data_IF_935026043000
#
_entry.id   IF_935026043000
#
_cell.length_a   1.000
_cell.length_b   1.000
_cell.length_c   1.000
_cell.angle_alpha   90.00
_cell.angle_beta   90.00
_cell.angle_gamma   90.00
#
_symmetry.space_group_name_H-M   'P 1'
#
loop_
_entity.id
_entity.type
_entity.pdbx_description
1 polymer ?
#
# COMPACT_ATOMS: atom_id res chain seq x y z
N UNK A 1 10.47 -0.41 -20.68
CA UNK A 1 10.39 -1.23 -19.41
C UNK A 1 11.42 -1.39 -18.82
N UNK A 2 11.20 -1.74 -17.28
CA UNK A 2 12.41 -1.79 -16.21
C UNK A 2 12.20 -3.12 -16.36
N UNK A 3 13.35 -3.97 -15.77
CA UNK A 3 13.55 -5.24 -15.41
C UNK A 3 14.81 -4.81 -14.39
N UNK A 4 14.49 -6.15 -13.30
CA UNK A 4 15.27 -6.57 -12.37
C UNK A 4 16.50 -7.49 -12.70
N UNK A 5 17.39 -7.16 -12.45
CA UNK A 5 18.67 -8.42 -12.86
C UNK A 5 18.79 -9.13 -11.50
N UNK A 6 19.17 -10.62 -12.27
CA UNK A 6 18.40 -12.04 -12.27
C UNK A 6 17.32 -12.25 -12.01
N UNK A 7 16.12 -11.74 -12.46
CA UNK A 7 15.16 -11.88 -12.96
C UNK A 7 14.65 -12.37 -14.14
N UNK A 8 13.21 -12.82 -15.06
CA UNK A 8 13.05 -12.81 -16.21
C UNK A 8 12.51 -11.62 -15.95
N UNK A 9 12.04 -10.89 -17.37
CA UNK A 9 11.44 -9.92 -17.91
C UNK A 9 10.27 -10.58 -19.10
N UNK A 10 8.89 -10.79 -18.93
CA UNK A 10 7.88 -11.09 -20.39
C UNK A 10 7.64 -9.29 -20.87
N UNK A 11 7.85 -8.90 -21.95
CA UNK A 11 7.87 -7.99 -23.11
C UNK A 11 6.21 -8.78 -24.00
N UNK A 12 5.36 -7.62 -23.47
CA UNK A 12 3.79 -8.28 -24.21
C UNK A 12 4.00 -7.58 -25.51
N UNK A 13 3.74 -8.54 -26.74
CA UNK A 13 4.15 -7.51 -28.03
C UNK A 13 3.27 -7.81 -28.72
N UNK A 14 2.71 -6.97 -29.58
CA UNK A 14 1.81 -7.49 -30.76
C UNK A 14 1.63 -6.54 -31.83
N UNK A 15 2.08 -7.15 -32.88
CA UNK A 15 2.39 -6.18 -34.31
C UNK A 15 1.12 -6.30 -35.31
N UNK A 16 0.97 -5.36 -36.28
CA UNK A 16 0.14 -5.38 -37.15
C UNK A 16 0.71 -4.66 -38.62
N UNK A 17 0.58 -5.57 -39.73
CA UNK A 17 0.61 -5.44 -41.02
C UNK A 17 -0.10 -5.73 -42.12
N UNK A 18 -0.28 -4.56 -42.58
CA UNK A 18 -1.24 -4.31 -44.34
C UNK A 18 -0.57 -4.84 -45.52
N UNK A 19 0.88 -5.09 -44.82
CA UNK A 19 1.61 -5.81 -46.53
C UNK A 19 0.57 -6.55 -46.91
N UNK A 20 0.39 -6.99 -48.64
CA UNK A 20 -0.61 -7.71 -49.19
C UNK A 20 0.20 -8.91 -49.49
N UNK A 21 1.72 -8.54 -49.11
CA UNK A 21 2.71 -10.12 -49.13
C UNK A 21 2.63 -11.13 -47.89
N UNK A 22 1.83 -10.73 -46.69
CA UNK A 22 2.01 -11.02 -45.88
C UNK A 22 0.58 -12.28 -45.72
N UNK A 23 0.87 -13.72 -46.03
CA UNK A 23 0.31 -14.42 -46.68
C UNK A 23 0.24 -15.84 -45.17
N UNK A 24 -0.61 -15.91 -43.97
CA UNK A 24 -0.77 -16.24 -42.81
C UNK A 24 -0.68 -17.84 -43.09
N UNK A 25 -0.64 -18.36 -43.65
CA UNK A 25 0.35 -19.32 -44.66
C UNK A 25 1.07 -19.74 -44.18
N UNK A 26 2.34 -19.29 -44.51
CA UNK A 26 3.66 -19.27 -44.17
C UNK A 26 4.35 -19.35 -42.73
N UNK A 27 5.54 -20.14 -42.36
CA UNK A 27 6.34 -19.89 -41.54
C UNK A 27 6.47 -18.42 -41.19
N UNK A 28 6.37 -18.05 -39.96
CA UNK A 28 6.57 -16.75 -39.42
C UNK A 28 7.72 -16.83 -38.77
N UNK A 29 8.80 -16.04 -38.82
CA UNK A 29 10.19 -15.76 -38.12
C UNK A 29 9.92 -14.55 -37.28
N UNK A 30 10.55 -14.08 -35.89
CA UNK A 30 10.86 -13.27 -35.14
C UNK A 30 11.97 -12.84 -34.98
N UNK A 31 12.04 -11.66 -34.87
CA UNK A 31 14.36 -11.23 -35.34
C UNK A 31 14.09 -10.32 -33.89
N UNK A 32 14.67 -10.49 -32.56
CA UNK A 32 15.08 -9.28 -32.21
C UNK A 32 16.33 -8.90 -32.17
N UNK A 33 16.36 -7.11 -32.15
CA UNK A 33 18.01 -6.77 -32.54
C UNK A 33 17.93 -5.64 -31.61
N UNK A 34 19.81 -5.28 -31.00
CA UNK A 34 19.78 -4.50 -30.33
C UNK A 34 20.71 -3.72 -30.50
N UNK A 35 20.04 -2.52 -30.64
CA UNK A 35 21.15 -0.55 -30.81
C UNK A 35 20.98 -0.39 -32.24
N UNK A 36 20.51 -1.11 -33.02
CA UNK A 36 20.37 -0.29 -34.18
C UNK A 36 19.26 -1.92 -35.44
N UNK A 37 18.92 -0.96 -36.49
CA UNK A 37 17.84 -2.07 -37.31
C UNK A 37 18.79 -2.67 -39.01
N UNK A 38 20.00 -2.06 -38.79
CA UNK A 38 21.06 -1.94 -40.49
C UNK A 38 21.73 -3.83 -39.86
N UNK A 39 21.10 -4.70 -39.95
CA UNK A 39 22.10 -5.75 -39.74
C UNK A 39 22.93 -6.19 -40.76
N UNK A 40 22.45 -5.86 -42.21
CA UNK A 40 23.10 -6.30 -43.16
C UNK A 40 24.69 -5.64 -43.08
N UNK A 41 24.73 -4.41 -42.39
CA UNK A 41 26.08 -3.57 -42.55
C UNK A 41 26.71 -4.47 -41.45
N UNK A 42 26.26 -4.94 -40.52
CA UNK A 42 26.78 -5.26 -38.90
C UNK A 42 25.65 -6.75 -38.18
N UNK A 43 26.28 -7.93 -38.88
CA UNK A 43 24.88 -8.75 -38.33
C UNK A 43 25.50 -9.27 -36.96
N UNK A 44 26.67 -8.36 -36.09
CA UNK A 44 26.43 -8.51 -34.59
C UNK A 44 24.82 -7.72 -33.66
N UNK A 45 24.41 -6.82 -34.21
CA UNK A 45 22.97 -6.29 -33.75
C UNK A 45 21.93 -7.36 -33.40
N UNK A 46 21.91 -8.70 -34.38
CA UNK A 46 20.65 -9.73 -34.46
C UNK A 46 20.90 -10.35 -32.85
N UNK A 47 20.46 -10.46 -31.97
CA UNK A 47 20.30 -10.97 -30.72
C UNK A 47 19.83 -12.55 -30.42
N UNK A 48 18.80 -12.01 -31.54
CA UNK A 48 17.89 -13.68 -31.56
C UNK A 48 17.04 -14.20 -32.66
N UNK A 49 16.73 -15.05 -33.30
CA UNK A 49 16.38 -15.23 -34.28
C UNK A 49 15.20 -16.69 -34.49
N UNK A 50 14.04 -16.30 -33.95
CA UNK A 50 13.46 -17.54 -34.05
C UNK A 50 13.45 -18.63 -35.35
N UNK A 51 13.96 -18.34 -36.30
CA UNK A 51 14.36 -19.55 -37.14
C UNK A 51 15.62 -20.51 -36.77
N UNK A 52 16.19 -20.06 -35.81
CA UNK A 52 17.37 -20.82 -35.43
C UNK A 52 18.56 -20.68 -36.62
N UNK A 53 18.53 -19.68 -37.39
CA UNK A 53 19.55 -19.57 -38.62
C UNK A 53 20.83 -18.87 -38.28
N UNK A 54 20.77 -18.59 -37.05
CA UNK A 54 21.53 -17.31 -36.47
C UNK A 54 22.12 -18.18 -34.96
N UNK A 55 23.62 -18.12 -34.52
CA UNK A 55 23.53 -18.61 -32.73
C UNK A 55 23.30 -17.01 -32.15
N UNK A 56 22.64 -17.59 -31.42
CA UNK A 56 21.23 -16.77 -30.68
C UNK A 56 22.53 -16.09 -29.24
N UNK A 57 22.80 -14.74 -29.66
CA UNK A 57 23.19 -14.04 -28.43
C UNK A 57 22.89 -14.22 -27.16
N UNK A 58 21.31 -14.01 -26.76
CA UNK A 58 20.67 -14.88 -26.01
C UNK A 58 19.28 -15.68 -26.38
N UNK A 59 18.98 -16.64 -24.98
CA UNK A 59 18.29 -17.51 -25.01
C UNK A 59 17.18 -17.21 -24.67
N UNK A 60 16.79 -16.09 -25.36
CA UNK A 60 15.05 -16.01 -25.42
C UNK A 60 14.04 -17.13 -25.92
N UNK A 61 12.68 -16.70 -24.98
CA UNK A 61 12.49 -17.44 -25.60
C UNK A 61 10.72 -17.06 -25.84
N UNK A 62 9.99 -16.70 -27.22
CA UNK A 62 9.01 -16.24 -27.96
C UNK A 62 7.87 -17.58 -27.49
N UNK A 63 7.12 -16.95 -26.58
CA UNK A 63 5.72 -17.30 -26.06
C UNK A 63 4.67 -17.08 -26.68
N UNK A 64 4.44 -16.29 -27.56
CA UNK A 64 3.39 -15.59 -28.35
C UNK A 64 3.39 -16.30 -29.78
N UNK A 65 2.41 -16.61 -30.44
CA UNK A 65 2.06 -17.11 -31.54
C UNK A 65 2.15 -15.89 -32.33
N UNK A 66 2.73 -15.71 -32.92
CA UNK A 66 3.24 -14.90 -34.50
C UNK A 66 2.23 -15.04 -35.10
N UNK A 67 1.49 -16.34 -35.98
CA UNK A 67 0.37 -16.71 -36.86
C UNK A 67 -0.58 -15.54 -36.19
N UNK A 68 -0.72 -15.51 -35.10
CA UNK A 68 -2.54 -14.63 -34.23
C UNK A 68 -1.35 -13.18 -34.22
N UNK A 69 -0.54 -12.61 -34.64
CA UNK A 69 0.17 -11.17 -34.52
C UNK A 69 0.86 -11.24 -33.36
N UNK A 70 0.79 -12.11 -32.57
CA UNK A 70 1.58 -12.42 -30.86
C UNK A 70 2.96 -12.36 -30.78
N UNK A 71 4.06 -11.25 -30.77
CA UNK A 71 4.78 -11.23 -30.73
C UNK A 71 5.64 -11.26 -28.84
N UNK A 72 4.50 -11.72 -28.11
CA UNK A 72 5.15 -11.58 -26.84
C UNK A 72 6.42 -12.31 -26.76
N UNK A 73 7.62 -12.19 -26.08
CA UNK A 73 9.02 -12.94 -25.41
C UNK A 73 9.44 -12.95 -23.98
N UNK A 74 9.44 -13.79 -23.57
CA UNK A 74 10.83 -13.70 -22.85
C UNK A 74 11.64 -13.69 -22.43
N UNK A 75 12.57 -12.84 -21.72
CA UNK A 75 13.69 -12.46 -21.71
C UNK A 75 14.19 -13.55 -19.97
N UNK A 76 14.55 -14.49 -20.23
CA UNK A 76 15.56 -15.27 -19.18
C UNK A 76 16.39 -14.57 -18.47
N UNK A 77 16.78 -14.69 -17.10
CA UNK A 77 17.95 -14.09 -16.43
C UNK A 77 18.50 -12.90 -17.11
N UNK A 78 17.60 -11.33 -16.66
CA UNK A 78 18.51 -10.45 -17.31
C UNK A 78 19.30 -10.29 -16.30
N UNK A 79 20.35 -9.51 -17.21
CA UNK A 79 21.90 -9.24 -16.85
C UNK A 79 22.14 -7.37 -16.89
N UNK A 80 22.60 -6.74 -16.67
CA UNK A 80 23.36 -5.30 -16.92
C UNK A 80 23.13 -5.19 -19.02
N UNK A 81 24.32 -6.07 -19.29
CA UNK A 81 24.02 -6.65 -20.44
C UNK A 81 22.95 -6.39 -21.56
N UNK A 82 22.09 -6.40 -21.09
CA UNK A 82 20.69 -6.16 -21.36
C UNK A 82 20.09 -5.24 -21.64
N UNK A 83 20.81 -4.10 -20.85
CA UNK A 83 19.81 -3.24 -21.01
C UNK A 83 20.36 -2.12 -21.86
N UNK A 84 19.25 -1.56 -22.61
CA UNK A 84 19.53 -0.65 -24.15
C UNK A 84 18.01 -0.64 -24.68
N UNK A 85 18.41 -0.61 -26.05
CA UNK A 85 17.45 -0.14 -27.10
C UNK A 85 17.30 -1.27 -28.17
N UNK A 86 16.07 -1.88 -28.14
CA UNK A 86 15.72 -3.21 -29.10
C UNK A 86 14.91 -2.85 -30.02
N UNK A 87 14.50 -3.76 -31.04
CA UNK A 87 14.00 -3.90 -32.25
C UNK A 87 13.21 -4.82 -32.63
N UNK A 88 11.82 -4.69 -32.53
CA UNK A 88 11.82 -5.98 -33.55
C UNK A 88 11.49 -6.53 -34.89
N UNK A 89 11.30 -7.39 -35.18
CA UNK A 89 11.01 -7.49 -37.13
C UNK A 89 10.13 -9.07 -37.33
N UNK A 90 9.59 -8.84 -38.06
CA UNK A 90 9.24 -9.83 -38.67
C UNK A 90 9.46 -10.28 -39.73
N UNK A 91 9.89 -11.70 -40.12
CA UNK A 91 10.63 -12.26 -41.52
C UNK A 91 9.43 -13.05 -41.98
N UNK A 92 8.94 -13.54 -43.09
CA UNK A 92 7.58 -14.33 -43.83
C UNK A 92 8.36 -14.41 -44.99
N UNK A 93 8.74 -15.32 -45.86
CA UNK A 93 8.84 -15.20 -46.90
C UNK A 93 10.23 -14.33 -47.72
N UNK A 94 9.25 -13.63 -48.43
CA UNK A 94 9.96 -12.18 -49.21
C UNK A 94 9.37 -11.25 -48.48
N UNK A 95 8.57 -11.27 -47.45
CA UNK A 95 8.30 -10.11 -46.35
C UNK A 95 9.05 -9.86 -45.20
N UNK A 96 9.21 -8.78 -44.81
CA UNK A 96 10.47 -8.25 -43.52
C UNK A 96 10.01 -6.94 -43.05
N UNK A 97 9.62 -7.10 -42.31
CA UNK A 97 8.97 -5.79 -41.51
C UNK A 97 9.54 -5.61 -40.19
N UNK A 98 10.04 -4.39 -40.11
CA UNK A 98 10.61 -4.05 -38.96
C UNK A 98 9.99 -3.13 -37.85
N UNK A 99 9.51 -2.88 -36.35
CA UNK A 99 9.39 -1.77 -35.73
C UNK A 99 10.18 -0.72 -35.47
N UNK A 100 10.54 -0.07 -36.86
CA UNK A 100 11.30 1.10 -36.44
C UNK A 100 11.03 2.61 -35.61
N UNK A 101 9.53 2.50 -35.79
CA UNK A 101 8.90 4.06 -34.64
C UNK A 101 8.84 3.43 -33.39
N UNK A 102 8.91 2.31 -32.81
CA UNK A 102 8.34 1.87 -31.95
C UNK A 102 9.21 0.64 -31.08
N UNK A 103 10.72 1.50 -30.79
CA UNK A 103 11.73 0.74 -29.86
C UNK A 103 11.91 0.49 -28.69
N UNK A 104 11.50 -0.70 -28.32
CA UNK A 104 11.67 -0.94 -27.04
C UNK A 104 13.04 -0.54 -26.03
N UNK A 105 13.52 0.11 -24.80
CA UNK A 105 14.04 0.79 -24.12
C UNK A 105 13.81 -0.21 -23.10
N UNK A 106 14.86 -1.03 -22.62
CA UNK A 106 15.11 -1.82 -21.30
C UNK A 106 15.89 -1.34 -20.46
N UNK A 107 15.82 -0.69 -19.26
CA UNK A 107 16.23 -0.46 -18.26
C UNK A 107 16.74 -1.68 -17.13
N UNK A 108 17.76 -1.22 -16.86
CA UNK A 108 17.84 -3.03 -15.84
C UNK A 108 18.35 -2.50 -14.70
N UNK A 109 17.32 -2.29 -13.18
CA UNK A 109 17.66 -2.12 -11.75
C UNK A 109 18.19 -3.28 -11.27
N UNK A 110 19.27 -2.90 -10.04
CA UNK A 110 19.49 -3.68 -8.96
C UNK A 110 18.73 -3.79 -7.94
N UNK A 111 17.55 -2.65 -7.60
CA UNK A 111 16.73 -2.61 -6.85
C UNK A 111 15.48 -3.83 -6.96
N UNK A 112 14.62 -4.21 -6.31
CA UNK A 112 13.32 -4.91 -6.67
C UNK A 112 12.30 -3.39 -6.48
N UNK A 113 11.38 -3.82 -7.28
CA UNK A 113 10.16 -2.77 -6.86
C UNK A 113 9.58 -2.94 -5.49
N UNK A 114 9.37 -1.64 -5.09
CA UNK A 114 8.28 -1.26 -3.46
C UNK A 114 6.98 -1.83 -3.52
N UNK A 115 6.81 -2.79 -2.91
CA UNK A 115 4.63 -2.75 -3.19
C UNK A 115 4.29 -1.90 -2.69
N UNK A 116 2.96 -1.43 -3.12
CA UNK A 116 2.55 -0.66 -2.87
C UNK A 116 0.94 -1.38 -2.00
N UNK A 117 0.43 -0.13 -0.82
CA UNK A 117 -0.23 -0.94 -0.14
C UNK A 117 -1.68 0.28 -0.26
N UNK A 118 -2.63 -0.06 -0.59
CA UNK A 118 -3.69 0.90 -0.91
C UNK A 118 -4.86 0.58 0.33
N UNK A 119 -5.41 1.45 0.96
CA UNK A 119 -6.09 1.57 2.21
C UNK A 119 -7.25 2.60 1.74
N UNK A 120 -8.51 2.32 1.84
CA UNK A 120 -9.37 3.60 1.77
C UNK A 120 -8.92 5.06 2.59
N UNK A 121 -9.53 5.92 2.13
CA UNK A 121 -9.54 6.73 3.12
C UNK A 121 -10.66 7.21 4.30
N UNK A 122 -10.54 8.13 4.93
CA UNK A 122 -11.72 8.35 5.85
C UNK A 122 -11.90 7.73 6.67
N UNK A 123 -10.84 6.54 7.35
CA UNK A 123 -11.16 5.39 8.25
C UNK A 123 -11.88 5.82 9.51
N UNK A 124 -12.46 4.83 9.91
CA UNK A 124 -13.71 5.02 11.08
C UNK A 124 -13.79 3.48 11.79
N UNK A 125 -13.59 3.60 13.45
CA UNK A 125 -14.14 2.72 13.90
C UNK A 125 -15.62 2.34 13.75
N UNK A 126 -15.40 0.58 13.40
CA UNK A 126 -16.75 -0.69 13.17
C UNK A 126 -16.89 -0.54 12.08
N UNK A 127 -16.28 0.20 10.52
CA UNK A 127 -16.18 0.03 9.54
C UNK A 127 -14.95 -1.18 9.36
N UNK A 128 -15.66 -2.32 8.29
CA UNK A 128 -15.27 -3.15 7.77
C UNK A 128 -14.44 -2.47 6.34
N UNK A 129 -13.09 -2.10 6.34
CA UNK A 129 -12.35 -2.10 4.54
C UNK A 129 -11.48 -3.47 4.38
N UNK A 130 -11.20 -3.26 3.03
CA UNK A 130 -10.22 -4.16 2.22
C UNK A 130 -8.96 -3.57 2.58
N UNK A 131 -7.98 -3.55 2.78
CA UNK A 131 -6.40 -3.73 2.51
C UNK A 131 -6.02 -4.29 1.79
N UNK A 132 -5.23 -3.82 0.33
CA UNK A 132 -4.95 -4.39 -0.81
C UNK A 132 -3.51 -3.53 -0.81
N UNK A 133 -2.44 -4.94 -0.81
CA UNK A 133 -0.59 -4.77 -0.99
C UNK A 133 -0.68 -5.41 -2.46
N UNK A 134 0.03 -4.79 -3.24
CA UNK A 134 -0.07 -4.70 -4.72
C UNK A 134 1.74 -4.71 -4.98
N UNK A 135 2.25 -6.13 -5.78
CA UNK A 135 3.62 -5.70 -6.16
C UNK A 135 3.39 -6.10 -7.98
N UNK A 136 4.54 -5.02 -8.74
CA UNK A 136 4.57 -5.34 -9.92
C UNK A 136 5.02 -6.97 -10.36
N UNK A 137 4.78 -7.38 -11.41
CA UNK A 137 4.90 -9.26 -11.76
C UNK A 137 5.39 -8.87 -13.06
N UNK A 138 7.01 -8.30 -13.62
CA UNK A 138 7.70 -8.88 -14.84
C UNK A 138 7.78 -10.18 -14.86
N UNK A 139 7.25 -10.71 -14.54
CA UNK A 139 6.86 -12.24 -14.94
C UNK A 139 6.28 -13.24 -14.29
N UNK A 140 5.02 -13.31 -15.16
CA UNK A 140 3.77 -14.15 -14.58
C UNK A 140 4.22 -15.67 -13.99
N UNK A 141 5.37 -16.28 -14.76
CA UNK A 141 5.67 -17.55 -14.19
C UNK A 141 6.17 -17.87 -12.94
N UNK A 142 7.43 -16.32 -12.87
CA UNK A 142 7.50 -15.99 -11.40
C UNK A 142 7.66 -15.42 -10.88
N UNK A 143 5.84 -15.08 -10.35
CA UNK A 143 5.53 -13.83 -9.60
C UNK A 143 6.36 -13.30 -7.81
N UNK A 144 6.28 -12.26 -7.57
CA UNK A 144 7.17 -11.96 -6.15
C UNK A 144 6.15 -12.56 -5.24
N UNK A 145 6.50 -13.33 -3.76
CA UNK A 145 5.80 -13.83 -2.84
C UNK A 145 5.67 -11.92 -2.04
N UNK A 146 4.29 -12.33 -2.09
CA UNK A 146 4.20 -11.07 -1.04
C UNK A 146 3.71 -11.68 0.50
N UNK A 147 4.09 -10.79 1.64
CA UNK A 147 3.96 -11.09 2.55
C UNK A 147 3.84 -9.54 3.19
N UNK A 148 2.12 -9.77 4.47
CA UNK A 148 2.45 -8.57 5.54
C UNK A 148 2.31 -8.79 6.76
N UNK A 149 1.75 -7.61 7.99
CA UNK A 149 1.51 -8.42 9.16
C UNK A 149 0.09 -8.18 9.56
N UNK A 150 -0.40 -7.96 8.52
CA UNK A 150 -1.82 -8.40 8.79
C UNK A 150 -2.60 -10.04 9.12
N UNK A 151 -2.09 -10.36 8.00
CA UNK A 151 -2.50 -11.88 8.03
C UNK A 151 -1.35 -12.41 7.26
N UNK A 152 -1.34 -14.11 7.46
CA UNK A 152 0.10 -14.85 7.60
C UNK A 152 -0.57 -15.39 5.88
N UNK A 153 -2.09 -15.86 5.97
CA UNK A 153 -2.30 -16.47 4.93
C UNK A 153 -3.61 -15.99 3.84
N UNK A 154 -2.89 -14.37 3.45
CA UNK A 154 -4.07 -13.94 2.57
C UNK A 154 -3.85 -14.51 1.41
N UNK A 155 -5.25 -14.73 0.23
CA UNK A 155 -5.11 -15.60 -1.29
C UNK A 155 -4.17 -14.29 -1.95
N UNK A 156 -3.43 -15.00 -2.64
CA UNK A 156 -2.63 -14.28 -3.90
C UNK A 156 -3.38 -14.44 -5.06
N UNK A 157 -3.45 -13.20 -5.72
CA UNK A 157 -4.23 -13.34 -7.07
C UNK A 157 -2.50 -12.39 -7.67
N UNK A 158 -2.49 -13.15 -9.09
CA UNK A 158 -2.35 -12.21 -9.88
C UNK A 158 -2.93 -12.33 -11.34
N UNK A 159 -3.07 -10.56 -11.60
CA UNK A 159 -4.44 -10.28 -12.72
C UNK A 159 -3.26 -9.31 -13.85
N UNK A 160 -3.71 -9.42 -14.66
CA UNK A 160 -2.92 -8.75 -15.66
C UNK A 160 -4.07 -7.71 -16.54
N UNK A 161 -2.77 -5.97 -15.85
CA UNK A 161 -3.36 -5.10 -16.50
C UNK A 161 -4.16 -5.00 -18.24
N UNK A 162 -4.75 -3.76 -18.20
CA UNK A 162 -5.07 -3.75 -19.29
C UNK A 162 -3.97 -2.95 -20.21
N UNK A 163 -3.02 -2.41 -19.84
CA UNK A 163 -1.66 -2.11 -20.35
C UNK A 163 -0.49 -3.23 -20.22
N UNK A 164 -1.30 -4.35 -20.33
CA UNK A 164 -0.63 -5.59 -21.12
C UNK A 164 0.49 -5.92 -19.80
N UNK A 165 0.88 -4.97 -18.57
CA UNK A 165 1.33 -5.35 -17.47
C UNK A 165 0.90 -6.59 -16.34
N UNK A 166 1.48 -6.95 -15.36
CA UNK A 166 1.18 -8.07 -14.61
C UNK A 166 1.35 -7.34 -12.82
N UNK A 167 0.14 -7.73 -12.43
CA UNK A 167 0.40 -7.63 -10.84
C UNK A 167 0.07 -8.41 -9.82
N UNK A 168 1.27 -8.75 -9.23
CA UNK A 168 0.43 -9.89 -7.96
C UNK A 168 -0.09 -8.77 -6.58
N UNK A 169 -1.11 -9.21 -6.01
CA UNK A 169 -1.64 -8.91 -4.89
C UNK A 169 -2.25 -9.66 -3.80
N UNK A 170 -1.99 -9.18 -2.83
CA UNK A 170 -2.68 -9.92 -1.51
C UNK A 170 -4.06 -8.87 -0.76
N UNK A 171 -5.07 -9.49 -0.55
CA UNK A 171 -6.16 -8.81 0.40
C UNK A 171 -6.87 -9.19 1.94
N UNK A 172 -7.06 -7.95 2.30
CA UNK A 172 -7.78 -8.77 3.63
C UNK A 172 -8.42 -7.65 3.62
N UNK A 173 -9.77 -8.09 5.01
CA UNK A 173 -10.77 -7.23 5.40
C UNK A 173 -10.91 -7.19 6.49
N UNK A 174 -10.63 -5.95 7.02
CA UNK A 174 -10.24 -5.58 8.48
C UNK A 174 -11.14 -4.83 9.33
N UNK A 175 -11.75 -5.35 10.29
CA UNK A 175 -12.48 -4.60 10.79
C UNK A 175 -12.45 -2.89 11.66
N UNK A 176 -12.44 -2.02 11.95
CA UNK A 176 -11.64 -1.13 12.35
C UNK A 176 -11.79 -1.27 13.92
N UNK A 177 -11.31 -0.58 14.71
CA UNK A 177 -11.33 -0.62 16.22
C UNK A 177 -10.06 1.14 16.75
N UNK A 178 -10.87 1.92 17.87
CA UNK A 178 -9.53 2.76 18.33
C UNK A 178 -8.24 2.20 18.36
N UNK A 179 -8.09 0.89 18.27
CA UNK A 179 -6.68 0.12 18.58
C UNK A 179 -5.74 0.37 17.17
N UNK A 180 -6.42 0.58 16.16
CA UNK A 180 -5.94 0.52 14.98
C UNK A 180 -5.02 2.11 14.87
N UNK A 181 -6.01 3.41 15.10
CA UNK A 181 -5.32 4.39 15.23
C UNK A 181 -3.53 4.29 15.42
N UNK A 182 -2.57 5.33 14.21
CA UNK A 182 -1.60 4.71 14.46
C UNK A 182 -0.86 3.48 13.65
N UNK A 183 -1.43 2.51 14.08
CA UNK A 183 -1.04 1.26 13.45
C UNK A 183 -0.67 1.33 11.98
N UNK A 184 0.68 0.83 12.14
CA UNK A 184 1.52 0.29 10.76
C UNK A 184 1.18 -0.61 9.99
N UNK A 185 1.16 -0.50 8.84
CA UNK A 185 0.91 -2.24 8.64
C UNK A 185 2.58 -2.02 7.54
N UNK A 186 2.61 -3.34 7.44
CA UNK A 186 4.22 -3.50 6.10
C UNK A 186 3.80 -4.13 5.28
N UNK A 187 3.85 -4.31 4.08
CA UNK A 187 4.21 -5.44 2.85
C UNK A 187 5.62 -5.62 2.59
N UNK A 188 5.99 -6.71 2.68
CA UNK A 188 7.03 -7.17 1.85
C UNK A 188 7.04 -7.31 0.66
N UNK A 189 7.67 -7.38 -0.40
CA UNK A 189 7.44 -7.99 -1.73
C UNK A 189 9.39 -8.66 -2.20
N UNK A 190 8.74 -10.01 -2.16
CA UNK A 190 10.14 -11.16 -2.11
C UNK A 190 10.10 -11.35 -3.66
N UNK A 191 11.12 -11.35 -5.13
CA UNK A 191 11.31 -10.72 -6.35
C UNK A 191 12.26 -12.45 -6.13
N UNK A 192 11.82 -13.28 -7.04
CA UNK A 192 12.86 -14.31 -7.29
C UNK A 192 13.90 -14.09 -8.63
N UNK A 193 15.14 -14.49 -8.05
CA UNK A 193 16.22 -13.82 -8.64
C UNK A 193 17.33 -15.28 -8.81
N UNK A 194 18.27 -14.93 -9.90
CA UNK A 194 19.09 -16.02 -9.64
C UNK A 194 20.30 -16.07 -8.90
N UNK A 195 20.46 -16.64 -7.98
CA UNK A 195 21.23 -16.75 -7.01
C UNK A 195 20.71 -16.26 -5.64
N UNK A 196 19.20 -16.12 -5.54
CA UNK A 196 18.70 -15.43 -4.65
C UNK A 196 17.68 -15.00 -4.40
N UNK A 197 17.19 -14.13 -3.35
CA UNK A 197 16.14 -12.79 -3.67
C UNK A 197 16.20 -11.71 -3.37
N UNK A 198 15.56 -10.78 -3.75
CA UNK A 198 15.74 -9.72 -4.08
C UNK A 198 14.31 -8.80 -3.11
N UNK A 199 14.56 -8.04 -2.15
CA UNK A 199 12.83 -7.81 -1.34
C UNK A 199 13.06 -6.13 -1.21
N UNK A 200 11.84 -5.73 -1.25
CA UNK A 200 11.57 -4.85 -1.27
C UNK A 200 10.30 -4.62 -0.54
N UNK A 201 10.38 -3.31 0.68
CA UNK A 201 8.98 -3.47 1.78
C UNK A 201 8.63 -1.87 1.49
N UNK A 202 6.97 -1.49 1.88
CA UNK A 202 6.54 -0.83 2.26
C UNK A 202 5.83 -0.32 3.41
N UNK A 203 5.61 0.18 4.05
CA UNK A 203 4.69 0.51 5.37
C UNK A 203 3.35 1.75 5.24
N UNK A 204 2.90 1.60 5.68
CA UNK A 204 1.63 2.60 5.93
C UNK A 204 0.98 2.61 7.21
N UNK A 205 0.94 4.20 7.68
CA UNK A 205 0.41 4.66 9.25
C UNK A 205 -1.10 4.66 9.00
N UNK A 206 -1.65 3.89 8.98
CA UNK A 206 -3.85 3.69 9.79
C UNK A 206 -3.64 5.06 10.55
N UNK A 207 -4.65 6.18 10.06
CA UNK A 207 -5.28 6.81 10.51
C UNK A 207 -7.01 6.79 11.12
N UNK A 208 -7.56 6.05 11.98
CA UNK A 208 -8.56 5.89 12.36
C UNK A 208 -9.12 7.16 13.17
N UNK A 209 -10.66 7.32 12.86
CA UNK A 209 -11.24 8.39 13.62
C UNK A 209 -12.13 7.60 14.55
N UNK A 210 -12.21 7.60 15.66
CA UNK A 210 -13.23 7.06 17.07
C UNK A 210 -13.60 7.66 17.55
N UNK A 211 -15.05 7.56 18.60
CA UNK A 211 -15.49 8.30 19.43
C UNK A 211 -14.75 8.59 20.68
N UNK A 212 -14.86 9.63 22.06
CA UNK A 212 -13.68 9.29 22.67
C UNK A 212 -14.26 8.45 23.69
N UNK A 213 -12.66 7.87 24.19
CA UNK A 213 -13.43 6.61 24.80
C UNK A 213 -11.74 6.57 26.44
N UNK A 214 -11.82 5.92 27.19
CA UNK A 214 -10.77 6.24 28.23
C UNK A 214 -11.06 7.30 29.13
N UNK A 215 -12.09 8.31 29.24
CA UNK A 215 -12.26 9.53 29.69
C UNK A 215 -11.79 9.00 31.58
N UNK A 216 -11.48 10.07 31.56
CA UNK A 216 -11.09 10.30 32.97
C UNK A 216 -10.79 11.62 33.51
N UNK A 217 -11.54 12.00 34.83
CA UNK A 217 -12.07 12.80 35.77
C UNK A 217 -10.68 12.60 36.99
N UNK A 218 -10.68 13.70 37.11
CA UNK A 218 -9.42 13.69 38.21
C UNK A 218 -9.52 14.91 39.40
N UNK A 219 -9.42 14.68 40.51
CA UNK A 219 -9.15 16.02 41.76
C UNK A 219 -7.72 16.33 41.83
N UNK A 220 -7.50 17.40 41.83
CA UNK A 220 -6.43 17.71 43.12
C UNK A 220 -6.68 19.01 43.97
N UNK A 221 -5.87 18.85 45.19
CA UNK A 221 -6.42 17.63 46.14
C UNK A 221 -7.13 16.45 46.20
N UNK A 222 -6.28 15.47 46.03
CA UNK A 222 -8.10 14.13 46.55
C UNK A 222 -7.83 13.86 47.74
N UNK A 223 -8.97 13.65 47.60
CA UNK A 223 -9.29 13.08 48.96
C UNK A 223 -10.48 13.92 49.83
N UNK A 224 -10.63 14.07 51.42
CA UNK A 224 -11.34 14.74 51.70
C UNK A 224 -10.66 16.55 51.71
N UNK A 225 -11.62 17.29 51.81
CA UNK A 225 -11.02 18.73 51.13
C UNK A 225 -11.56 20.05 52.36
N UNK A 226 -10.73 20.58 52.69
CA UNK A 226 -11.69 21.37 53.60
C UNK A 226 -12.38 22.38 52.71
N UNK A 227 -13.27 23.11 53.55
CA UNK A 227 -14.38 24.43 53.08
C UNK A 227 -13.44 25.77 52.68
N UNK A 228 -13.34 26.07 51.93
CA UNK A 228 -12.55 27.19 51.36
C UNK A 228 -11.09 27.09 50.75
N UNK A 229 -10.75 25.66 50.42
CA UNK A 229 -9.81 25.15 49.87
C UNK A 229 -10.31 25.31 47.85
N UNK A 230 -8.61 25.33 47.80
CA UNK A 230 -9.25 24.94 46.25
C UNK A 230 -8.81 23.71 45.80
N UNK A 231 -9.38 23.36 44.70
CA UNK A 231 -9.46 22.09 43.79
C UNK A 231 -8.93 22.67 42.54
N UNK A 232 -8.26 21.83 41.91
CA UNK A 232 -8.46 21.63 40.54
C UNK A 232 -9.47 20.33 40.12
N UNK A 233 -9.93 20.39 39.13
CA UNK A 233 -10.75 19.17 38.40
C UNK A 233 -9.60 19.09 36.69
N UNK A 234 -9.44 18.15 36.32
CA UNK A 234 -8.77 17.72 35.29
C UNK A 234 -9.67 16.57 34.74
N UNK A 235 -9.50 16.66 33.01
CA UNK A 235 -10.20 15.64 32.23
C UNK A 235 -9.70 15.12 31.51
N UNK A 236 -8.82 13.99 31.01
CA UNK A 236 -8.59 13.64 29.97
C UNK A 236 -9.37 12.37 28.72
N UNK A 237 -9.08 12.20 28.05
CA UNK A 237 -10.19 11.19 26.91
C UNK A 237 -9.34 10.89 25.69
N UNK A 238 -9.08 9.32 24.86
CA UNK A 238 -8.38 9.43 23.75
C UNK A 238 -9.61 9.98 22.90
N UNK A 239 -9.25 10.07 21.88
CA UNK A 239 -10.14 10.46 20.56
C UNK A 239 -9.80 10.81 20.02
N UNK A 240 -10.11 10.20 18.36
CA UNK A 240 -9.72 11.43 17.13
C UNK A 240 -10.72 11.55 16.06
N UNK A 241 -11.65 12.50 15.82
CA UNK A 241 -10.75 13.75 16.41
C UNK A 241 -10.30 13.81 17.22
N UNK A 242 -9.75 15.14 18.21
CA UNK A 242 -9.25 15.57 19.38
C UNK A 242 -10.72 16.00 20.43
N UNK A 243 -11.45 15.97 21.64
CA UNK A 243 -12.32 16.18 21.90
C UNK A 243 -12.41 17.18 22.73
N UNK A 244 -13.86 18.12 23.17
CA UNK A 244 -14.33 18.98 23.80
C UNK A 244 -14.07 18.61 24.79
N UNK A 245 -14.08 19.06 25.88
CA UNK A 245 -14.04 19.01 27.62
C UNK A 245 -15.53 19.70 28.17
N UNK A 246 -16.66 19.32 28.56
CA UNK A 246 -17.24 20.03 29.88
C UNK A 246 -17.13 19.37 31.21
N UNK A 247 -17.29 20.13 32.03
CA UNK A 247 -17.61 19.88 33.59
C UNK A 247 -18.86 19.81 33.92
N UNK A 248 -19.35 19.35 34.34
CA UNK A 248 -20.85 19.56 34.90
C UNK A 248 -20.75 19.32 36.47
N UNK A 249 -22.05 20.14 37.67
CA UNK A 249 -22.05 19.78 38.93
C UNK A 249 -23.48 19.15 39.05
N UNK A 250 -23.47 17.92 39.00
CA UNK A 250 -24.54 17.18 39.49
C UNK A 250 -25.37 17.69 40.59
N UNK A 251 -26.18 18.84 40.66
CA UNK A 251 -26.74 18.61 41.63
C UNK A 251 -28.29 18.30 41.32
N UNK A 252 -29.14 18.47 42.69
CA UNK A 252 -30.36 17.90 43.36
C UNK A 252 -31.73 18.99 42.49
N UNK A 253 -31.41 19.64 41.48
CA UNK A 253 -32.18 21.11 40.51
C UNK A 253 -31.85 20.15 39.46
N UNK A 254 -30.30 19.54 39.24
CA UNK A 254 -30.15 18.66 37.89
C UNK A 254 -28.56 19.45 37.47
N UNK A 255 -28.28 19.05 36.13
CA UNK A 255 -27.09 19.37 36.26
C UNK A 255 -26.86 20.73 35.32
N UNK A 256 -25.79 21.25 36.26
CA UNK A 256 -24.95 22.43 35.92
C UNK A 256 -23.98 22.27 35.08
N UNK A 257 -23.89 23.31 34.09
CA UNK A 257 -22.65 23.23 33.52
C UNK A 257 -21.43 24.31 34.21
N UNK A 258 -20.29 24.40 34.74
CA UNK A 258 -19.45 24.72 35.33
C UNK A 258 -17.92 24.91 34.56
N UNK A 259 -17.92 24.73 33.48
CA UNK A 259 -16.55 24.83 32.87
C UNK A 259 -16.59 24.71 31.18
N UNK A 260 -16.24 24.35 30.35
CA UNK A 260 -15.65 23.77 29.20
C UNK A 260 -14.26 23.58 28.51
N UNK A 261 -13.61 23.82 29.79
CA UNK A 261 -12.20 24.02 29.82
C UNK A 261 -11.99 21.80 30.34
N UNK A 262 -10.90 21.80 29.10
CA UNK A 262 -10.02 20.41 30.00
C UNK A 262 -9.80 20.42 31.78
N UNK A 263 -9.14 21.83 32.37
CA UNK A 263 -8.98 22.26 33.40
C UNK A 263 -10.37 22.91 34.11
N UNK A 264 -10.33 22.85 35.33
CA UNK A 264 -11.60 23.65 36.08
C UNK A 264 -11.07 23.94 37.75
N UNK A 265 -10.83 24.78 38.16
CA UNK A 265 -10.08 25.25 39.61
C UNK A 265 -11.66 26.38 40.16
N UNK A 266 -11.33 25.83 40.97
CA UNK A 266 -12.20 26.44 42.09
C UNK A 266 -12.70 26.82 43.55
N UNK A 267 -12.99 27.49 44.30
CA UNK A 267 -12.98 26.90 46.11
C UNK A 267 -14.05 25.98 46.38
N UNK A 268 -14.01 24.70 46.94
CA UNK A 268 -14.48 24.03 47.28
C UNK A 268 -15.69 24.97 49.00
N UNK A 269 -16.79 24.83 48.23
CA UNK A 269 -17.63 25.50 49.13
C UNK A 269 -18.52 24.46 49.96
N UNK A 270 -18.80 23.22 49.22
CA UNK A 270 -20.01 22.57 49.54
C UNK A 270 -19.92 20.89 48.57
N UNK A 271 -19.60 19.87 48.96
CA UNK A 271 -19.53 18.27 48.71
C UNK A 271 -20.15 18.29 47.36
N UNK A 272 -19.86 17.09 46.26
CA UNK A 272 -20.82 16.86 45.41
C UNK A 272 -20.25 15.95 44.24
N UNK A 273 -21.02 15.71 43.30
CA UNK A 273 -20.66 14.64 42.40
C UNK A 273 -20.41 15.88 41.06
N UNK A 274 -18.96 15.71 40.42
CA UNK A 274 -19.03 16.38 39.36
C UNK A 274 -18.38 15.14 38.20
N UNK A 275 -18.89 15.46 37.08
CA UNK A 275 -18.54 15.05 35.97
C UNK A 275 -17.84 15.29 34.60
N UNK A 276 -16.93 14.83 33.70
CA UNK A 276 -16.81 15.23 32.59
C UNK A 276 -17.16 14.58 31.47
N UNK A 277 -17.86 15.52 30.62
CA UNK A 277 -17.84 15.11 28.96
C UNK A 277 -16.73 15.58 28.20
N UNK A 278 -16.30 14.21 27.59
CA UNK A 278 -15.55 14.31 26.41
C UNK A 278 -16.37 14.17 25.18
N UNK A 279 -16.57 14.88 24.44
CA UNK A 279 -17.13 14.95 22.87
C UNK A 279 -16.22 15.06 21.69
N UNK A 280 -16.50 14.15 20.86
CA UNK A 280 -16.31 14.73 19.20
C UNK A 280 -17.54 13.79 18.27
N UNK A 281 -17.43 14.63 17.08
CA UNK A 281 -17.95 14.44 15.86
C UNK A 281 -18.90 13.18 15.97
N UNK A 282 -17.78 12.08 16.18
CA UNK A 282 -18.48 10.37 16.45
C UNK A 282 -18.78 10.40 17.49
N UNK A 283 -18.81 10.70 18.99
CA UNK A 283 -19.99 10.37 20.09
C UNK A 283 -19.23 11.06 21.03
N UNK A 284 -19.92 10.88 22.19
CA UNK A 284 -19.14 11.00 23.97
C UNK A 284 -19.07 9.99 24.65
N UNK A 285 -17.76 10.72 26.04
CA UNK A 285 -17.73 9.87 27.12
C UNK A 285 -18.15 10.85 28.27
N UNK A 286 -18.25 10.23 29.34
CA UNK A 286 -18.43 10.89 30.73
C UNK A 286 -17.57 9.97 31.56
N UNK A 287 -17.13 10.59 32.39
CA UNK A 287 -16.47 10.64 33.72
C UNK A 287 -16.27 10.89 34.93
N UNK A 288 -16.82 10.52 36.20
CA UNK A 288 -17.61 11.49 37.36
C UNK A 288 -16.13 11.67 38.68
N UNK A 289 -16.24 12.45 39.51
CA UNK A 289 -15.48 12.79 40.59
C UNK A 289 -16.00 12.90 41.56
N UNK A 290 -16.02 12.73 42.87
CA UNK A 290 -16.79 12.81 43.80
C UNK A 290 -16.19 14.19 44.90
N UNK A 291 -16.33 15.01 45.53
CA UNK A 291 -15.52 16.00 46.37
C UNK A 291 -16.29 15.65 47.92
N UNK A 292 -15.57 15.16 48.83
CA UNK A 292 -15.73 15.23 50.07
C UNK A 292 -15.41 16.30 51.20
N UNK A 293 -15.86 16.79 52.05
CA UNK A 293 -15.58 18.12 52.50
C UNK A 293 -15.02 17.42 53.96
N UNK A 294 -14.01 17.69 54.62
CA UNK A 294 -14.17 17.02 56.38
C UNK A 294 -14.93 17.91 57.11
N UNK A 295 -15.56 17.27 57.95
CA UNK A 295 -16.35 17.99 58.92
C UNK A 295 -15.57 17.99 59.84
N UNK A 296 -15.52 19.29 60.27
CA UNK A 296 -15.31 19.81 61.40
C UNK A 296 -16.18 19.75 63.08
N UNK A 297 -16.54 18.82 63.90
CA UNK A 297 -17.38 18.93 65.12
C UNK A 297 -16.75 19.78 65.82
N UNK A 298 -17.46 21.37 66.19
CA UNK A 298 -17.03 21.82 67.33
C UNK A 298 -18.15 21.34 68.66
N UNK A 299 -16.58 21.45 69.66
CA UNK A 299 -17.24 21.00 71.05
C UNK A 299 -17.77 22.12 71.63
N UNK A 300 -18.47 22.53 71.87
CA UNK A 300 -19.38 23.56 72.91
C UNK A 300 -18.99 23.39 74.19
#
# INVERSE_FOLDING_TARGET
MEALIGSCLQIPCTYETEDPRYDSSKTIYGVWMKGGVNFGSNPSIVIFNSSGSVNNKYSLNMTGNLKEKNCTTLFPDIQTSHEGKYYFRVEKGDYRGTACADPLHITVKDSPWSPSINVPSDLKEHQSVTVTCSAFTPCPHSPPQLTWNLHQDSLRQTEKSTDGTFTTKIQENITLSDTHDGYNISCSARYPVIGGNKTAETEVTLSVSYAPRNTSASISPSGLVSAGSWVELSCSSRAKPPPRFTWFWNSEHGDVNVSVEQLYSFNVTEGGEFYCMAINDLGNQTSYVNITIEDFVKIS
#
